data_IF_579478370218
#
_entry.id   IF_579478370218
#
_cell.length_a   1.000
_cell.length_b   1.000
_cell.length_c   1.000
_cell.angle_alpha   90.00
_cell.angle_beta   90.00
_cell.angle_gamma   90.00
#
_symmetry.space_group_name_H-M   'P 1'
#
loop_
_entity.id
_entity.type
_entity.pdbx_description
1 polymer ?
#
# COMPACT_ATOMS: atom_id res chain seq x y z
N UNK A 1 5.95 1.22 28.00
CA UNK A 1 6.95 0.58 27.33
C UNK A 1 7.93 1.54 27.09
N UNK A 2 9.38 1.11 26.99
CA UNK A 2 9.86 2.74 26.63
C UNK A 2 10.61 1.94 24.96
N UNK A 3 11.19 2.62 24.29
CA UNK A 3 11.37 2.62 22.74
C UNK A 3 12.72 1.24 23.09
N UNK A 4 13.30 1.11 24.19
CA UNK A 4 14.82 -0.11 24.19
C UNK A 4 13.18 -0.93 24.31
N UNK A 5 12.45 -1.16 25.17
CA UNK A 5 11.40 -2.68 25.21
C UNK A 5 10.73 -2.87 24.28
N UNK A 6 10.54 -1.57 23.52
CA UNK A 6 9.57 -2.22 22.38
C UNK A 6 10.49 -2.90 21.03
N UNK A 7 11.63 -1.95 20.78
CA UNK A 7 12.64 -2.75 19.93
C UNK A 7 13.04 -4.23 20.36
N UNK A 8 13.15 -4.58 21.76
CA UNK A 8 13.27 -5.63 21.89
C UNK A 8 12.42 -6.83 21.47
N UNK A 9 10.89 -6.53 21.79
CA UNK A 9 9.99 -7.28 21.50
C UNK A 9 9.73 -7.25 20.50
N UNK A 10 9.91 -6.59 19.35
CA UNK A 10 9.54 -6.92 17.85
C UNK A 10 10.99 -7.70 17.45
N UNK A 11 12.11 -8.01 17.82
CA UNK A 11 13.27 -8.49 17.88
C UNK A 11 12.88 -9.58 17.95
N UNK A 12 12.70 -10.28 19.17
CA UNK A 12 12.00 -11.33 19.85
C UNK A 12 10.82 -11.86 18.83
N UNK A 13 9.81 -11.08 18.28
CA UNK A 13 8.56 -12.11 17.89
C UNK A 13 9.13 -11.85 16.26
N UNK A 14 9.90 -11.46 15.39
CA UNK A 14 10.59 -11.52 14.17
C UNK A 14 11.74 -12.72 14.28
N UNK A 15 12.52 -12.84 15.43
CA UNK A 15 13.20 -14.16 15.13
C UNK A 15 12.34 -15.73 15.43
N UNK A 16 10.94 -15.49 15.68
CA UNK A 16 9.94 -16.58 16.09
C UNK A 16 9.58 -17.20 14.33
N UNK A 17 9.65 -16.06 13.44
CA UNK A 17 8.56 -16.10 12.14
C UNK A 17 9.80 -17.22 11.19
N UNK A 18 9.06 -18.43 10.67
CA UNK A 18 9.69 -19.21 9.76
C UNK A 18 9.04 -18.70 8.70
N UNK A 19 8.03 -17.65 8.40
CA UNK A 19 7.80 -18.08 6.95
C UNK A 19 8.83 -16.38 6.18
N UNK A 20 9.32 -17.00 5.30
CA UNK A 20 9.98 -16.49 4.51
C UNK A 20 9.43 -14.82 4.26
N UNK A 21 7.50 -15.33 3.25
CA UNK A 21 7.76 -13.60 2.68
C UNK A 21 6.75 -12.82 3.78
N UNK A 22 6.51 -13.15 4.76
CA UNK A 22 5.87 -12.76 6.08
C UNK A 22 7.38 -11.71 7.00
N UNK A 23 8.75 -12.30 7.02
CA UNK A 23 10.08 -11.85 7.12
C UNK A 23 10.27 -10.56 5.67
N UNK A 24 9.97 -10.86 4.56
CA UNK A 24 10.50 -9.94 3.53
C UNK A 24 9.78 -8.74 4.00
N UNK A 25 8.30 -8.84 3.64
CA UNK A 25 7.20 -7.75 4.48
C UNK A 25 7.47 -7.20 5.36
N UNK A 26 7.94 -7.79 6.50
CA UNK A 26 8.75 -6.73 7.59
C UNK A 26 9.74 -6.26 7.60
N UNK A 27 10.46 -6.89 6.58
CA UNK A 27 11.62 -6.28 5.91
C UNK A 27 11.75 -4.52 5.20
N UNK A 28 10.81 -5.12 4.39
CA UNK A 28 9.76 -3.62 3.64
C UNK A 28 9.92 -2.43 4.31
N UNK A 29 9.09 -2.76 5.29
CA UNK A 29 8.25 -1.86 6.17
C UNK A 29 8.95 -1.21 6.94
N UNK A 30 9.96 -1.76 7.61
CA UNK A 30 11.09 -1.28 8.60
C UNK A 30 12.25 -0.39 7.51
N UNK A 31 12.27 -0.52 6.66
CA UNK A 31 13.29 0.00 5.84
C UNK A 31 12.69 1.35 4.82
N UNK A 32 10.91 1.39 4.99
CA UNK A 32 10.39 2.48 4.48
C UNK A 32 10.48 3.47 5.46
N UNK A 33 11.18 2.86 6.56
CA UNK A 33 11.08 4.37 7.42
C UNK A 33 12.79 5.10 7.43
N UNK A 34 13.58 4.81 6.44
CA UNK A 34 14.76 5.63 6.37
C UNK A 34 14.10 5.42 4.39
N UNK A 35 13.36 5.97 4.02
CA UNK A 35 12.80 6.55 2.57
C UNK A 35 11.35 7.59 2.85
N UNK A 36 10.81 7.07 3.43
CA UNK A 36 9.92 8.06 4.67
C UNK A 36 10.58 9.92 4.46
N UNK A 37 11.43 10.19 4.70
CA UNK A 37 12.27 11.11 4.50
C UNK A 37 12.57 11.67 2.82
N UNK A 38 11.91 10.61 1.78
CA UNK A 38 12.17 11.40 0.50
C UNK A 38 10.83 11.61 0.09
N UNK A 39 10.41 13.10 -0.30
CA UNK A 39 8.88 13.64 -1.15
C UNK A 39 8.45 12.20 -2.35
N UNK A 40 7.46 11.75 -1.68
CA UNK A 40 6.78 10.61 -3.01
C UNK A 40 6.94 11.43 -3.96
N UNK A 41 7.30 10.90 -5.18
CA UNK A 41 7.65 11.35 -6.88
C UNK A 41 5.95 10.64 -7.70
N UNK A 42 5.25 10.56 -8.02
CA UNK A 42 4.44 10.44 -8.87
C UNK A 42 5.50 9.72 -10.42
N UNK A 43 5.15 8.56 -10.29
CA UNK A 43 5.40 7.78 -11.54
C UNK A 43 5.24 8.27 -13.15
N UNK A 44 5.37 8.45 -14.04
CA UNK A 44 4.65 8.58 -15.44
C UNK A 44 3.48 8.40 -15.87
N UNK A 45 3.24 6.57 -15.19
CA UNK A 45 2.63 5.87 -15.43
C UNK A 45 1.17 6.75 -14.03
N UNK A 46 1.61 6.47 -12.86
CA UNK A 46 0.78 7.25 -12.12
C UNK A 46 0.10 8.64 -12.33
N UNK A 47 1.14 9.59 -12.72
CA UNK A 47 0.48 10.97 -13.49
C UNK A 47 -0.64 10.68 -14.74
N UNK A 48 -0.23 10.04 -15.36
CA UNK A 48 -1.35 9.40 -16.37
C UNK A 48 -2.52 8.88 -16.37
N UNK A 49 -2.38 8.11 -15.29
CA UNK A 49 -3.59 7.54 -14.79
C UNK A 49 -4.09 8.66 -13.92
N UNK A 50 -3.91 9.26 -12.97
CA UNK A 50 -4.75 10.54 -12.26
C UNK A 50 -5.51 11.64 -13.45
N UNK A 51 -4.41 11.82 -14.70
CA UNK A 51 -4.86 12.92 -15.72
C UNK A 51 -6.21 11.72 -16.14
N UNK A 52 -6.04 10.79 -16.29
CA UNK A 52 -7.24 9.70 -17.34
C UNK A 52 -8.70 9.96 -16.35
N UNK A 53 -8.53 10.05 -14.93
CA UNK A 53 -9.12 9.89 -14.47
C UNK A 53 -10.38 11.24 -14.53
N UNK A 54 -9.16 11.98 -13.77
CA UNK A 54 -9.67 14.16 -13.98
C UNK A 54 -10.58 13.50 -15.40
N UNK A 55 -10.23 13.46 -16.64
CA UNK A 55 -10.91 13.10 -17.87
C UNK A 55 -12.21 12.71 -17.84
N UNK A 56 -12.05 11.46 -17.20
CA UNK A 56 -13.43 11.02 -17.11
C UNK A 56 -14.36 11.21 -16.12
N UNK A 57 -14.17 12.47 -14.84
CA UNK A 57 -15.01 12.70 -14.27
C UNK A 57 -15.51 14.56 -14.94
N UNK A 58 -14.96 14.93 -16.13
CA UNK A 58 -15.25 16.11 -16.74
C UNK A 58 -16.33 15.59 -17.65
N UNK A 59 -15.80 14.35 -18.23
CA UNK A 59 -16.93 13.60 -19.23
C UNK A 59 -17.92 12.91 -19.36
N UNK A 60 -18.07 12.75 -17.70
CA UNK A 60 -19.06 12.09 -17.21
C UNK A 60 -19.23 10.99 -17.26
N UNK A 61 -17.67 9.98 -17.26
CA UNK A 61 -17.34 8.58 -17.20
C UNK A 61 -17.23 8.45 -16.00
N UNK A 62 -18.48 8.59 -15.29
CA UNK A 62 -18.07 8.40 -13.56
C UNK A 62 -19.13 6.90 -12.95
N UNK A 63 -18.76 6.04 -12.01
CA UNK A 63 -19.26 5.71 -11.79
C UNK A 63 -20.31 5.49 -10.21
N UNK A 64 -21.56 5.20 -9.93
CA UNK A 64 -21.96 5.06 -8.56
C UNK A 64 -20.68 4.55 -7.68
N UNK A 65 -20.76 4.28 -6.62
CA UNK A 65 -20.55 3.54 -5.11
C UNK A 65 -20.74 2.30 -5.38
N UNK A 66 -22.13 2.14 -5.76
CA UNK A 66 -22.60 0.72 -5.45
C UNK A 66 -22.30 0.41 -7.05
N UNK A 67 -21.93 0.20 -8.15
CA UNK A 67 -21.28 0.30 -9.28
C UNK A 67 -19.91 0.04 -8.99
N UNK A 68 -19.45 0.39 -8.41
CA UNK A 68 -18.16 0.25 -7.99
C UNK A 68 -17.59 -0.75 -7.49
N UNK A 69 -18.99 -0.86 -6.34
CA UNK A 69 -18.43 -2.28 -5.34
C UNK A 69 -18.89 -3.41 -6.02
N UNK A 70 -19.66 -3.35 -7.44
CA UNK A 70 -20.04 -4.52 -7.74
C UNK A 70 -18.91 -4.78 -8.84
N UNK A 71 -18.37 -3.88 -9.77
CA UNK A 71 -16.63 -3.88 -10.32
C UNK A 71 -15.87 -4.68 -9.27
N UNK A 72 -15.74 -4.26 -8.01
CA UNK A 72 -14.55 -5.06 -6.94
C UNK A 72 -14.45 -6.10 -6.62
N UNK A 73 -16.23 -6.06 -6.36
CA UNK A 73 -16.88 -7.82 -6.12
C UNK A 73 -16.10 -9.01 -7.37
N UNK A 74 -16.66 -8.26 -8.54
CA UNK A 74 -16.14 -9.43 -9.98
C UNK A 74 -14.57 -9.81 -10.00
N UNK A 75 -13.89 -8.71 -9.74
CA UNK A 75 -12.52 -8.72 -9.81
C UNK A 75 -12.19 -9.71 -8.74
N UNK A 76 -12.61 -9.68 -7.19
CA UNK A 76 -11.78 -10.49 -6.29
C UNK A 76 -12.47 -12.02 -6.43
N UNK A 77 -13.43 -12.49 -7.56
CA UNK A 77 -13.47 -13.90 -7.54
C UNK A 77 -12.42 -14.52 -8.79
N UNK A 78 -12.11 -13.52 -9.65
CA UNK A 78 -10.86 -13.78 -10.47
C UNK A 78 -9.63 -14.36 -9.66
#
# INVERSE_FOLDING_TARGET
MSASELKLHIINKVSSINDASILEEIYKLVNMESEIDTEYRLSAEEKKAIELGLKDIEEGRVYTSEQADNMLKEWLRK
#
